data_IF_193368600201
#
_entry.id   IF_193368600201
#
_cell.length_a   1.000
_cell.length_b   1.000
_cell.length_c   1.000
_cell.angle_alpha   90.00
_cell.angle_beta   90.00
_cell.angle_gamma   90.00
#
_symmetry.space_group_name_H-M   'P 1'
#
loop_
_entity.id
_entity.type
_entity.pdbx_description
1 polymer ?
#
# COMPACT_ATOMS: atom_id res chain seq x y z
N UNK A 1 20.66 11.79 -1.33
CA UNK A 1 19.95 10.87 -2.44
C UNK A 1 18.26 10.49 -1.81
N UNK A 2 18.39 10.16 -0.43
CA UNK A 2 16.99 9.93 0.01
C UNK A 2 15.53 11.28 -0.39
N UNK A 3 16.54 12.59 -0.24
CA UNK A 3 15.67 13.98 -0.26
C UNK A 3 15.39 14.09 -1.49
N UNK A 4 16.40 13.38 -2.83
CA UNK A 4 16.31 13.69 -4.02
C UNK A 4 15.47 13.23 -4.59
N UNK A 5 15.23 11.79 -4.39
CA UNK A 5 13.91 10.61 -4.41
C UNK A 5 12.51 11.45 -4.24
N UNK A 6 12.77 11.82 -2.98
CA UNK A 6 11.51 12.26 -2.54
C UNK A 6 10.95 13.18 -3.52
N UNK A 7 12.04 14.72 -3.52
CA UNK A 7 11.98 15.59 -4.37
C UNK A 7 11.64 15.34 -5.68
N UNK A 8 12.00 14.36 -6.32
CA UNK A 8 11.49 13.77 -7.54
C UNK A 8 10.41 13.38 -7.93
N UNK A 9 9.70 12.79 -6.69
CA UNK A 9 9.01 11.36 -7.00
C UNK A 9 7.14 12.05 -6.42
N UNK A 10 7.39 12.70 -5.28
CA UNK A 10 6.00 13.33 -4.33
C UNK A 10 5.02 13.99 -4.92
N UNK A 11 5.37 14.80 -6.30
CA UNK A 11 4.86 15.64 -7.20
C UNK A 11 3.53 14.54 -8.27
N UNK A 12 4.37 13.27 -8.67
CA UNK A 12 3.75 12.61 -9.09
C UNK A 12 2.73 11.88 -9.13
N UNK A 13 2.40 11.76 -7.61
CA UNK A 13 1.00 10.80 -6.97
C UNK A 13 -0.03 11.91 -6.93
N UNK A 14 -0.82 11.43 -6.96
CA UNK A 14 -2.61 12.16 -7.03
C UNK A 14 -2.88 11.74 -5.35
N UNK A 15 -3.48 12.83 -4.87
CA UNK A 15 -3.63 12.70 -3.74
C UNK A 15 -5.12 12.90 -3.37
N UNK A 16 -5.83 11.75 -3.16
CA UNK A 16 -7.42 11.26 -2.84
C UNK A 16 -7.96 11.06 -1.41
N UNK A 17 -9.50 11.09 -1.50
CA UNK A 17 -10.09 10.34 -0.32
C UNK A 17 -10.92 9.56 -0.70
N UNK A 18 -11.33 8.79 0.43
CA UNK A 18 -12.42 7.38 -0.22
C UNK A 18 -13.30 7.79 1.26
N UNK A 19 -14.34 7.83 1.05
CA UNK A 19 -15.86 7.42 2.17
C UNK A 19 -16.44 6.46 1.66
N UNK A 20 -16.10 5.49 3.04
CA UNK A 20 -16.73 4.15 3.29
C UNK A 20 -17.83 4.54 4.16
N UNK A 21 -19.27 4.29 3.22
CA UNK A 21 -20.50 4.70 4.13
C UNK A 21 -20.70 3.55 5.05
N UNK A 22 -20.18 2.46 4.93
CA UNK A 22 -20.69 1.42 6.03
C UNK A 22 -19.75 1.31 7.36
N UNK A 23 -18.72 1.54 7.54
CA UNK A 23 -17.91 1.94 8.93
C UNK A 23 -17.82 3.56 8.99
N UNK A 24 -18.41 5.05 7.95
CA UNK A 24 -18.21 5.77 8.71
C UNK A 24 -16.61 6.38 8.56
N UNK A 25 -15.70 5.55 7.56
CA UNK A 25 -14.04 5.84 7.64
C UNK A 25 -14.40 7.09 6.44
N UNK A 26 -13.28 7.88 6.76
CA UNK A 26 -12.88 8.77 5.68
C UNK A 26 -11.20 8.69 5.61
N UNK A 27 -11.17 8.06 4.62
CA UNK A 27 -9.32 7.46 4.22
C UNK A 27 -8.58 8.33 3.06
N UNK A 28 -7.63 9.01 3.49
CA UNK A 28 -7.00 9.80 2.42
C UNK A 28 -6.05 8.48 2.15
N UNK A 29 -5.16 8.60 0.72
CA UNK A 29 -4.34 7.95 -0.16
C UNK A 29 -3.87 8.66 -1.23
N UNK A 30 -2.55 8.55 -1.06
CA UNK A 30 -1.49 8.72 -2.67
C UNK A 30 -1.58 7.83 -3.43
N UNK A 31 -1.50 7.80 -4.92
CA UNK A 31 -1.92 7.15 -6.09
C UNK A 31 -1.01 7.84 -6.96
N UNK A 32 0.40 6.80 -7.02
CA UNK A 32 0.71 6.52 -8.34
C UNK A 32 0.22 6.37 -9.64
N UNK A 33 -0.28 6.99 -10.60
CA UNK A 33 -0.25 6.29 -12.36
C UNK A 33 0.45 6.30 -12.97
N UNK A 34 1.04 4.78 -13.48
CA UNK A 34 2.38 5.19 -14.76
C UNK A 34 2.38 6.60 -15.97
N UNK A 35 3.25 6.88 -15.96
CA UNK A 35 2.89 7.96 -16.74
C UNK A 35 2.44 7.89 -18.36
N UNK A 36 2.88 6.71 -19.10
CA UNK A 36 2.41 6.17 -20.14
C UNK A 36 1.40 5.09 -19.85
N UNK A 37 0.23 5.53 -19.11
CA UNK A 37 -0.69 4.49 -18.63
C UNK A 37 -1.46 4.34 -20.04
N UNK A 38 -2.06 2.97 -20.32
CA UNK A 38 -2.95 2.98 -21.60
C UNK A 38 -3.53 1.68 -20.97
N UNK A 39 -4.87 2.02 -20.47
CA UNK A 39 -5.99 1.10 -20.21
C UNK A 39 -5.97 -0.37 -21.52
N UNK A 40 -5.62 -0.15 -22.06
CA UNK A 40 -5.37 -1.64 -23.39
C UNK A 40 -4.79 -2.16 -22.82
N UNK A 41 -3.53 -2.17 -22.09
CA UNK A 41 -2.66 -3.00 -21.33
C UNK A 41 -2.83 -3.20 -19.61
N UNK A 42 -2.56 -4.03 -19.12
CA UNK A 42 -2.65 -4.19 -18.08
C UNK A 42 -1.50 -4.26 -17.01
N UNK A 43 -1.57 -3.42 -16.13
CA UNK A 43 -0.42 -3.27 -15.12
C UNK A 43 -0.31 -3.67 -13.50
N UNK A 44 0.62 -4.37 -13.00
CA UNK A 44 1.00 -4.63 -11.19
C UNK A 44 0.73 -3.32 -11.00
N UNK A 45 0.30 -3.72 -9.63
CA UNK A 45 -0.02 -2.67 -8.38
C UNK A 45 0.89 -2.93 -7.32
N UNK A 46 1.48 -1.74 -6.56
CA UNK A 46 2.35 -1.74 -5.62
C UNK A 46 1.36 -1.39 -4.26
N UNK A 47 1.13 -1.96 -3.69
CA UNK A 47 0.70 -1.17 -2.15
C UNK A 47 1.73 -1.18 -1.19
N UNK A 48 1.92 -0.04 -0.77
CA UNK A 48 3.19 0.69 0.07
C UNK A 48 2.29 1.09 1.52
N UNK A 49 2.28 0.26 2.56
CA UNK A 49 1.66 0.67 4.11
C UNK A 49 2.60 1.26 4.70
N UNK A 50 2.33 2.30 4.79
CA UNK A 50 3.30 3.38 5.92
C UNK A 50 3.46 2.67 7.62
N UNK A 51 4.47 3.35 7.98
CA UNK A 51 4.48 2.35 9.76
C UNK A 51 4.31 3.89 10.39
N UNK A 52 4.33 3.66 11.61
CA UNK A 52 3.53 3.90 12.69
C UNK A 52 3.58 5.64 12.78
N UNK A 53 4.87 5.94 12.35
CA UNK A 53 5.48 7.38 12.38
C UNK A 53 4.77 8.05 11.61
N UNK A 54 3.89 8.05 10.53
CA UNK A 54 2.98 8.35 9.70
C UNK A 54 1.97 8.62 10.41
N UNK A 55 1.33 7.56 10.78
CA UNK A 55 -0.22 7.77 11.60
C UNK A 55 -0.15 9.45 11.76
N UNK A 56 -1.51 9.90 11.74
CA UNK A 56 -2.02 10.71 11.71
C UNK A 56 -1.50 12.92 11.19
N UNK A 57 -0.12 11.74 9.73
CA UNK A 57 0.42 13.05 9.27
C UNK A 57 -0.01 12.79 7.99
N UNK A 58 0.14 14.63 7.07
CA UNK A 58 -0.67 14.57 5.69
C UNK A 58 -0.68 13.44 4.50
N UNK A 59 -1.33 13.59 3.83
CA UNK A 59 -0.83 12.82 2.38
C UNK A 59 0.93 13.08 2.07
N UNK A 60 1.03 14.46 1.92
CA UNK A 60 2.40 14.65 0.88
C UNK A 60 3.36 14.18 2.33
N UNK A 61 3.25 14.68 3.78
CA UNK A 61 4.02 14.33 5.28
C UNK A 61 4.59 12.43 5.06
N UNK A 62 3.39 11.69 4.63
CA UNK A 62 3.37 9.83 4.37
C UNK A 62 4.01 9.53 3.31
N UNK A 63 4.27 10.61 1.87
CA UNK A 63 4.94 10.36 1.26
C UNK A 63 6.86 10.85 1.22
N UNK A 64 6.92 11.71 2.03
CA UNK A 64 7.93 11.83 2.52
C UNK A 64 8.68 10.70 3.56
N UNK A 65 8.53 9.85 3.79
CA UNK A 65 8.80 8.83 5.18
C UNK A 65 9.71 7.76 4.47
N UNK A 66 10.76 7.97 4.42
CA UNK A 66 12.12 6.71 4.38
C UNK A 66 12.19 6.78 2.76
N UNK A 67 12.42 5.94 2.19
CA UNK A 67 11.92 5.26 0.29
C UNK A 67 10.76 5.18 0.23
N UNK A 68 9.94 4.73 0.84
CA UNK A 68 8.64 4.52 1.28
C UNK A 68 8.04 4.29 -0.11
N UNK A 69 6.73 5.08 -0.89
CA UNK A 69 5.76 4.52 -1.87
C UNK A 69 6.90 5.29 -2.83
N UNK A 70 7.95 6.11 -2.59
CA UNK A 70 8.41 6.81 -3.89
C UNK A 70 9.57 6.25 -4.37
N UNK A 71 10.10 5.12 -4.02
CA UNK A 71 11.11 4.37 -4.88
C UNK A 71 10.23 3.66 -5.72
N UNK A 72 8.90 3.16 -5.46
CA UNK A 72 8.43 2.34 -6.73
C UNK A 72 7.88 2.89 -7.99
N UNK A 73 7.65 4.99 -7.45
CA UNK A 73 7.37 5.67 -8.60
C UNK A 73 9.03 6.25 -8.89
N UNK A 74 9.82 5.69 -8.54
CA UNK A 74 10.96 6.81 -9.61
C UNK A 74 11.13 6.23 -10.94
N UNK A 75 11.92 7.30 -11.71
CA UNK A 75 12.25 6.56 -13.32
C UNK A 75 12.75 5.49 -13.58
N UNK A 76 13.65 5.28 -12.86
CA UNK A 76 14.58 3.83 -12.94
C UNK A 76 13.77 2.55 -12.67
N UNK A 77 12.95 2.66 -11.82
CA UNK A 77 12.49 1.59 -11.57
C UNK A 77 10.98 1.61 -12.30
N UNK A 78 10.59 2.66 -12.49
CA UNK A 78 9.02 2.66 -13.76
C UNK A 78 9.48 2.15 -15.41
N UNK A 79 10.73 2.62 -15.76
CA UNK A 79 11.06 2.60 -17.02
C UNK A 79 11.86 0.47 -16.72
N UNK A 80 11.89 -0.16 -15.87
CA UNK A 80 12.10 -1.53 -15.56
C UNK A 80 10.50 -2.16 -15.66
N UNK A 81 9.59 -2.03 -14.54
CA UNK A 81 8.51 -2.06 -14.08
C UNK A 81 7.44 -1.45 -13.86
N UNK A 82 6.84 -0.37 -15.09
CA UNK A 82 5.32 -0.13 -14.77
C UNK A 82 4.14 -0.16 -13.99
N UNK A 83 4.11 0.16 -13.31
CA UNK A 83 3.50 -0.03 -11.85
C UNK A 83 2.68 1.13 -11.28
N UNK A 84 1.27 0.81 -10.78
CA UNK A 84 0.62 1.66 -10.20
C UNK A 84 1.43 1.80 -8.85
N UNK A 85 1.06 2.57 -8.19
CA UNK A 85 1.41 2.57 -6.38
C UNK A 85 0.38 3.01 -5.81
N UNK A 86 -0.06 2.41 -4.52
CA UNK A 86 -1.28 2.91 -3.84
C UNK A 86 -0.16 3.12 -2.25
N UNK A 87 -0.79 4.41 -1.84
CA UNK A 87 -0.26 4.23 -0.41
C UNK A 87 -0.94 5.02 0.82
N UNK A 88 -1.85 4.51 1.56
CA UNK A 88 -2.77 4.59 2.39
C UNK A 88 -2.62 6.02 2.88
N UNK A 89 -3.21 6.56 3.80
CA UNK A 89 -2.59 7.46 4.80
C UNK A 89 -3.68 7.34 6.39
N UNK A 90 -2.99 6.75 6.85
CA UNK A 90 -4.08 6.25 8.33
C UNK A 90 -4.07 7.44 9.64
N UNK A 91 -4.95 7.83 9.64
CA UNK A 91 -5.29 8.82 10.59
C UNK A 91 -4.91 8.79 12.32
N UNK A 92 -4.45 7.18 11.96
CA UNK A 92 -4.26 6.23 13.73
C UNK A 92 -3.17 5.36 13.12
N UNK A 93 -2.39 4.93 13.99
CA UNK A 93 -2.04 3.49 14.06
C UNK A 93 -3.22 2.38 14.08
N UNK A 94 -2.76 1.80 13.25
CA UNK A 94 -3.76 0.86 12.64
C UNK A 94 -3.46 -0.74 13.07
N UNK A 95 -2.51 -1.21 14.14
CA UNK A 95 -1.93 -1.88 14.06
C UNK A 95 -1.42 -1.84 15.42
N UNK A 96 -1.42 -3.17 16.26
CA UNK A 96 -0.22 -2.62 17.71
C UNK A 96 0.26 -4.11 17.92
N UNK A 97 0.74 -4.23 19.07
CA UNK A 97 1.83 -4.87 19.44
C UNK A 97 0.81 -6.10 20.43
N UNK A 98 -0.05 -5.95 20.19
CA UNK A 98 -0.95 -6.56 21.12
C UNK A 98 -2.37 -7.65 19.60
N UNK A 99 -1.87 -6.93 18.97
CA UNK A 99 -2.84 -7.73 17.82
C UNK A 99 -3.91 -6.94 17.55
N UNK A 100 -4.38 -5.93 18.08
CA UNK A 100 -5.69 -5.19 17.65
C UNK A 100 -5.06 -4.26 16.51
N UNK A 101 -6.72 -4.12 15.43
CA UNK A 101 -6.80 -3.48 14.35
C UNK A 101 -7.94 -2.61 14.40
N UNK A 102 -7.25 -1.25 13.61
CA UNK A 102 -8.13 -0.39 12.89
C UNK A 102 -9.06 -0.89 11.52
N UNK A 103 -10.09 -0.51 11.89
CA UNK A 103 -11.39 -0.61 10.50
C UNK A 103 -10.36 0.35 9.29
N UNK A 104 -9.19 1.37 9.72
CA UNK A 104 -9.43 1.96 8.51
C UNK A 104 -8.19 1.23 7.84
N UNK A 105 -8.12 -0.23 8.24
CA UNK A 105 -7.84 -1.32 6.98
C UNK A 105 -8.97 -1.80 6.12
N UNK A 106 -9.94 -2.33 6.43
CA UNK A 106 -11.18 -2.44 5.36
C UNK A 106 -11.20 -1.63 4.54
N UNK A 107 -11.37 -0.60 5.11
CA UNK A 107 -11.22 0.97 4.05
C UNK A 107 -10.47 1.10 3.41
N UNK A 108 -9.03 0.36 3.60
CA UNK A 108 -7.83 0.79 2.36
C UNK A 108 -8.01 -0.90 1.54
N UNK A 109 -8.65 -1.95 1.97
CA UNK A 109 -8.84 -3.21 1.23
C UNK A 109 -10.01 -2.63 0.21
N UNK A 110 -11.02 -1.72 0.55
CA UNK A 110 -11.80 -1.31 -0.46
C UNK A 110 -11.36 -0.12 -1.08
N UNK A 111 -10.54 0.84 -1.12
CA UNK A 111 -9.90 1.22 -1.78
C UNK A 111 -9.12 0.31 -3.03
N UNK A 112 -8.33 -0.21 -2.78
CA UNK A 112 -7.32 -1.16 -3.54
C UNK A 112 -8.85 -1.70 -4.51
N UNK A 113 -9.56 -2.34 -3.69
CA UNK A 113 -10.82 -3.08 -5.08
C UNK A 113 -11.25 -2.41 -5.65
N UNK A 114 -11.46 -1.08 -5.36
CA UNK A 114 -12.15 -0.06 -6.16
C UNK A 114 -11.00 0.74 -6.99
N UNK A 115 -9.57 0.59 -7.21
CA UNK A 115 -8.72 1.05 -7.75
C UNK A 115 -8.65 -0.13 -9.34
N UNK A 116 -8.56 -1.61 -8.90
CA UNK A 116 -8.55 -2.53 -9.56
C UNK A 116 -9.88 -2.67 -10.60
N UNK A 117 -11.24 -2.02 -10.76
CA UNK A 117 -12.48 -2.01 -11.26
C UNK A 117 -12.27 -0.45 -12.05
N UNK A 118 -11.42 0.12 -11.48
CA UNK A 118 -11.07 1.79 -12.39
C UNK A 118 -9.98 1.39 -13.42
N UNK A 119 -9.09 1.17 -12.84
CA UNK A 119 -8.04 0.77 -13.70
C UNK A 119 -7.88 -0.59 -14.72
N UNK A 120 -6.95 -0.48 -15.66
CA UNK A 120 -6.57 -2.10 -16.10
C UNK A 120 -5.39 -2.43 -15.28
N UNK A 121 -5.78 -2.76 -14.26
CA UNK A 121 -4.88 -3.38 -13.24
C UNK A 121 -4.65 -4.99 -13.30
N UNK A 122 -3.66 -5.83 -13.18
CA UNK A 122 -3.70 -7.05 -13.17
C UNK A 122 -3.90 -7.79 -12.30
N UNK A 123 -4.82 -8.08 -11.76
CA UNK A 123 -5.12 -8.79 -10.07
C UNK A 123 -4.58 -10.04 -9.96
N UNK A 124 -3.58 -10.59 -10.65
CA UNK A 124 -2.63 -11.43 -10.40
C UNK A 124 -1.14 -11.15 -9.95
N UNK A 125 -0.83 -9.44 -9.91
CA UNK A 125 0.22 -8.87 -10.28
C UNK A 125 0.25 -7.60 -8.86
N UNK A 126 -0.90 -7.71 -7.76
CA UNK A 126 -1.10 -6.79 -6.74
C UNK A 126 0.19 -7.42 -5.32
N UNK A 127 1.07 -6.63 -5.05
CA UNK A 127 2.25 -6.78 -4.39
C UNK A 127 1.80 -5.94 -2.98
N UNK A 128 2.34 -6.58 -1.80
CA UNK A 128 2.21 -5.52 -0.83
C UNK A 128 3.51 -5.09 0.13
N UNK A 129 4.09 -4.05 0.28
CA UNK A 129 5.03 -3.62 1.13
C UNK A 129 4.72 -2.70 2.20
N UNK A 130 6.09 -2.93 3.11
CA UNK A 130 6.11 -1.77 4.72
C UNK A 130 6.66 -2.19 5.01
N UNK A 131 7.34 -1.40 6.31
CA UNK A 131 8.42 -1.71 7.61
C UNK A 131 7.18 -1.25 8.38
N UNK A 132 7.46 -1.76 9.81
CA UNK A 132 7.21 -2.29 11.20
C UNK A 132 5.93 -2.30 11.46
N UNK A 133 4.93 -0.83 11.26
CA UNK A 133 3.32 -1.37 11.13
C UNK A 133 3.19 -1.48 9.97
N UNK A 134 3.35 -1.31 8.94
CA UNK A 134 3.13 -1.47 7.23
C UNK A 134 3.02 -2.79 6.90
N UNK A 135 4.84 -3.29 7.66
CA UNK A 135 5.03 -5.01 7.66
C UNK A 135 3.77 -5.74 8.59
N UNK A 136 3.43 -5.54 9.53
CA UNK A 136 2.50 -5.64 10.56
C UNK A 136 1.32 -5.62 9.93
N UNK A 137 0.74 -5.16 9.44
CA UNK A 137 -1.07 -4.62 8.03
C UNK A 137 -0.87 -5.60 7.33
N UNK A 138 0.42 -5.83 6.51
CA UNK A 138 0.55 -6.88 5.26
C UNK A 138 0.43 -7.91 5.71
N UNK A 139 1.56 -8.13 7.02
CA UNK A 139 0.93 -9.94 7.31
C UNK A 139 -0.46 -10.36 7.69
N UNK A 140 -0.66 -9.16 8.00
CA UNK A 140 -2.76 -9.65 8.35
C UNK A 140 -3.27 -9.70 7.61
N UNK A 141 -3.18 -8.29 6.84
CA UNK A 141 -3.93 -8.71 4.92
C UNK A 141 -3.55 -10.19 4.43
N UNK A 142 -2.51 -10.52 4.34
CA UNK A 142 -2.08 -11.65 3.70
C UNK A 142 -2.53 -12.61 4.33
N UNK A 143 -3.04 -13.10 5.69
CA UNK A 143 -3.71 -13.89 6.54
C UNK A 143 -5.06 -13.51 6.14
N UNK A 144 -6.13 -12.49 5.93
CA UNK A 144 -7.54 -12.61 5.62
C UNK A 144 -7.89 -12.74 4.08
N UNK A 145 -6.72 -12.22 3.39
CA UNK A 145 -7.35 -11.97 2.09
C UNK A 145 -5.98 -12.80 1.36
N UNK A 146 -5.55 -14.18 1.72
CA UNK A 146 -4.26 -15.06 1.45
C UNK A 146 -4.34 -15.14 -0.66
N UNK A 147 -5.22 -15.04 -1.52
CA UNK A 147 -4.84 -14.99 -2.74
C UNK A 147 -5.35 -13.68 -3.56
N UNK A 148 -5.28 -12.50 -2.52
CA UNK A 148 -5.20 -10.90 -2.52
C UNK A 148 -3.89 -10.59 -3.45
N UNK A 149 -2.69 -10.67 -2.93
CA UNK A 149 -1.15 -10.52 -2.89
C UNK A 149 -0.66 -11.43 -3.54
N UNK A 150 0.10 -11.37 -4.84
CA UNK A 150 0.58 -12.30 -5.71
C UNK A 150 2.35 -12.43 -4.81
N UNK A 151 2.99 -11.46 -3.96
CA UNK A 151 3.96 -11.53 -3.29
C UNK A 151 3.89 -10.39 -2.36
N UNK A 152 4.46 -10.35 -1.62
CA UNK A 152 4.85 -9.42 -0.02
C UNK A 152 6.48 -9.26 -0.06
N UNK A 153 6.61 -8.40 0.60
CA UNK A 153 8.37 -7.97 1.15
C UNK A 153 7.48 -7.95 2.39
N UNK A 154 8.04 -7.85 3.82
CA UNK A 154 7.80 -7.87 4.71
C UNK A 154 9.20 -7.36 5.43
N UNK A 155 9.38 -6.31 5.98
CA UNK A 155 10.68 -5.54 6.72
C UNK A 155 10.68 -5.37 8.09
N UNK A 156 11.08 -6.01 8.79
CA UNK A 156 11.04 -5.45 9.68
C UNK A 156 9.28 -5.39 11.27
N UNK A 157 9.27 -6.12 11.03
CA UNK A 157 7.14 -6.39 11.63
C UNK A 157 7.40 -8.27 12.16
N UNK A 158 6.43 -8.15 12.98
CA UNK A 158 5.48 -9.11 13.76
C UNK A 158 4.09 -9.01 13.16
N UNK A 159 3.58 -10.87 13.42
CA UNK A 159 2.22 -10.61 13.30
C UNK A 159 2.05 -12.24 14.27
N UNK A 160 0.71 -12.14 14.66
CA UNK A 160 0.27 -13.38 15.39
C UNK A 160 0.63 -14.59 14.63
N UNK A 161 1.44 -15.32 14.74
CA UNK A 161 1.99 -16.53 13.97
C UNK A 161 0.42 -17.79 14.06
N UNK A 162 -0.04 -17.31 14.96
CA UNK A 162 -1.36 -18.76 14.85
C UNK A 162 -2.23 -18.08 13.33
N UNK A 163 -2.55 -17.11 13.33
CA UNK A 163 -3.30 -16.25 11.90
C UNK A 163 -2.54 -16.74 10.55
N UNK A 164 -1.28 -16.72 10.56
CA UNK A 164 -0.60 -17.04 9.42
C UNK A 164 -0.11 -18.39 8.69
N UNK A 165 -1.00 -19.47 9.19
CA UNK A 165 -0.99 -20.49 8.51
C UNK A 165 -1.36 -20.51 7.17
N UNK A 166 -2.50 -19.39 6.51
CA UNK A 166 -2.63 -19.59 5.19
C UNK A 166 -1.69 -19.39 4.40
N UNK A 167 -0.10 -18.29 4.66
CA UNK A 167 0.67 -18.09 4.56
C UNK A 167 1.81 -19.40 4.53
N UNK A 168 1.57 -20.34 4.75
CA UNK A 168 2.60 -21.77 4.71
C UNK A 168 3.01 -21.93 3.40
N UNK A 169 2.21 -21.74 1.86
CA UNK A 169 3.03 -22.04 1.06
C UNK A 169 2.66 -20.82 -0.25
N UNK A 170 2.25 -19.93 0.45
CA UNK A 170 2.74 -18.45 -0.49
C UNK A 170 3.98 -17.73 -0.13
N UNK A 171 4.35 -17.57 -1.93
CA UNK A 171 5.55 -16.50 -1.74
C UNK A 171 5.92 -15.54 -1.14
N UNK A 172 6.19 -15.30 0.06
CA UNK A 172 6.36 -14.20 0.94
C UNK A 172 8.09 -13.44 0.08
#
# INVERSE_FOLDING_TARGET
>A
EQQELIDATKDKFTQETYKDEENGVSLDYNLFIPADYDASFSYPLIMFIPDSSAAGKSSEEVLSQYYGADIWASDGEQAKHASFVFCPVFSETVVDDDFNTSNQIDTAVKVLNQLMKDYNIDTSRVYTTGQSMGCMTSLYLNSLYPDLFAASLFVSGQWDINILKPLENKKL
#
